data_IF_912927496273
#
_entry.id   IF_912927496273
#
_cell.length_a   1.000
_cell.length_b   1.000
_cell.length_c   1.000
_cell.angle_alpha   90.00
_cell.angle_beta   90.00
_cell.angle_gamma   90.00
#
_symmetry.space_group_name_H-M   'P 1'
#
loop_
_entity.id
_entity.type
_entity.pdbx_description
1 polymer ?
#
# COMPACT_ATOMS: atom_id res chain seq x y z
N UNK A 1 7.07 -13.07 35.01
CA UNK A 1 6.96 -12.55 34.05
C UNK A 1 5.60 -11.64 33.79
N UNK A 2 4.56 -12.39 34.25
CA UNK A 2 3.35 -11.34 34.16
C UNK A 2 3.19 -10.73 35.51
N UNK A 3 3.50 -11.15 36.81
CA UNK A 3 3.58 -10.48 37.91
C UNK A 3 4.65 -8.92 37.56
N UNK A 4 5.33 -9.34 36.92
CA UNK A 4 6.69 -8.05 37.12
C UNK A 4 6.03 -6.97 35.38
N UNK A 5 4.70 -6.96 34.94
CA UNK A 5 4.21 -6.42 34.24
C UNK A 5 3.37 -5.46 35.11
N UNK A 6 2.48 -6.58 35.87
CA UNK A 6 1.22 -5.95 36.68
C UNK A 6 1.88 -5.00 37.78
N UNK A 7 3.17 -5.15 38.17
CA UNK A 7 3.84 -4.30 39.21
C UNK A 7 4.51 -3.18 38.49
N UNK A 8 4.44 -2.84 37.11
CA UNK A 8 5.38 -1.99 35.76
C UNK A 8 6.86 -2.14 36.57
N UNK A 9 7.75 -3.03 37.20
CA UNK A 9 8.61 -3.51 37.20
C UNK A 9 9.78 -3.17 35.95
N UNK A 10 9.26 -3.76 34.93
CA UNK A 10 10.02 -3.81 33.76
C UNK A 10 8.91 -3.60 32.65
N UNK A 11 9.56 -2.79 31.33
CA UNK A 11 8.78 -3.17 30.00
C UNK A 11 8.44 -4.48 29.34
N UNK A 12 7.73 -4.31 28.81
CA UNK A 12 7.19 -5.56 28.09
C UNK A 12 8.43 -6.57 27.29
N UNK A 13 8.98 -5.54 26.43
CA UNK A 13 9.92 -6.25 25.52
C UNK A 13 11.37 -6.81 26.36
N UNK A 14 11.56 -5.53 27.80
CA UNK A 14 12.56 -6.24 28.96
C UNK A 14 12.11 -7.46 29.50
N UNK A 15 10.99 -7.89 29.50
CA UNK A 15 10.25 -8.90 30.21
C UNK A 15 10.20 -10.05 29.22
N UNK A 16 10.12 -10.01 27.95
CA UNK A 16 10.01 -10.58 26.82
C UNK A 16 11.59 -11.46 26.42
N UNK A 17 12.35 -10.59 26.86
CA UNK A 17 14.11 -10.97 27.06
C UNK A 17 14.57 -12.00 28.03
N UNK A 18 14.08 -11.33 29.20
CA UNK A 18 14.47 -11.83 30.80
C UNK A 18 14.04 -13.33 30.74
N UNK A 19 12.69 -13.44 30.53
CA UNK A 19 11.91 -14.50 30.86
C UNK A 19 11.77 -15.78 29.02
N UNK A 20 12.34 -15.87 28.22
CA UNK A 20 12.80 -15.64 27.22
C UNK A 20 10.86 -16.28 26.34
N UNK A 21 9.91 -15.29 26.27
CA UNK A 21 8.91 -15.35 25.59
C UNK A 21 8.52 -14.79 24.83
N UNK A 22 8.47 -15.21 23.86
CA UNK A 22 8.04 -13.73 22.93
C UNK A 22 7.38 -12.61 23.54
N UNK A 23 7.33 -11.53 22.71
CA UNK A 23 7.07 -10.10 23.50
C UNK A 23 5.20 -10.23 23.14
N UNK A 24 5.04 -10.73 21.75
CA UNK A 24 3.95 -11.05 21.00
C UNK A 24 2.81 -12.14 22.07
N UNK A 25 3.46 -12.80 22.34
CA UNK A 25 2.64 -14.04 23.67
C UNK A 25 2.46 -13.43 25.05
N UNK A 26 3.74 -12.65 25.12
CA UNK A 26 3.54 -11.93 26.68
C UNK A 26 2.44 -10.70 26.85
N UNK A 27 2.67 -10.37 25.55
CA UNK A 27 1.09 -9.10 25.52
C UNK A 27 -0.32 -9.62 25.22
N UNK A 28 -0.30 -10.75 24.99
CA UNK A 28 -1.59 -11.71 24.48
C UNK A 28 -2.12 -11.83 26.20
N UNK A 29 -1.32 -12.50 26.45
CA UNK A 29 -1.36 -12.95 27.98
C UNK A 29 -1.55 -11.82 28.66
N UNK A 30 -1.19 -10.55 28.93
CA UNK A 30 -1.09 -9.61 29.90
C UNK A 30 -2.70 -8.94 29.36
N UNK A 31 -2.91 -9.13 28.34
CA UNK A 31 -3.84 -8.30 28.14
C UNK A 31 -5.35 -9.03 27.99
N UNK A 32 -5.05 -10.40 28.26
CA UNK A 32 -5.97 -11.13 28.67
C UNK A 32 -6.51 -11.34 30.25
N UNK A 33 -5.35 -11.27 30.83
CA UNK A 33 -5.38 -10.70 32.39
C UNK A 33 -5.63 -9.53 32.47
N UNK A 34 -6.18 -8.39 31.66
CA UNK A 34 -6.50 -6.91 31.79
C UNK A 34 -5.08 -6.47 32.65
N UNK A 35 -3.90 -6.69 32.46
CA UNK A 35 -2.69 -6.14 32.94
C UNK A 35 -2.53 -4.62 31.19
N UNK A 36 -2.76 -3.84 31.49
CA UNK A 36 -2.11 -2.56 30.88
C UNK A 36 -0.96 -2.41 30.23
N UNK A 37 -0.66 -2.89 29.45
CA UNK A 37 0.88 -3.42 28.91
C UNK A 37 0.71 -2.10 28.01
N UNK A 38 1.45 -0.85 28.52
CA UNK A 38 1.53 0.76 27.21
C UNK A 38 1.87 -0.17 26.24
N UNK A 39 1.36 0.18 24.89
CA UNK A 39 1.74 -0.23 24.02
C UNK A 39 2.83 0.34 23.52
N UNK A 40 4.14 -0.13 23.03
CA UNK A 40 5.32 0.27 22.53
C UNK A 40 4.59 0.78 21.39
N UNK A 41 4.04 2.36 21.81
CA UNK A 41 4.51 3.67 20.31
C UNK A 41 5.76 4.12 20.31
N UNK A 42 6.21 2.57 19.26
CA UNK A 42 7.38 2.78 18.43
C UNK A 42 7.03 4.35 17.69
N UNK A 43 8.63 4.75 17.68
CA UNK A 43 8.24 6.35 17.69
C UNK A 43 7.07 6.77 16.36
N UNK A 44 5.74 7.28 16.88
CA UNK A 44 4.74 7.58 16.50
C UNK A 44 5.39 8.55 15.72
N UNK A 45 5.73 8.46 14.31
CA UNK A 45 6.44 9.39 13.39
C UNK A 45 5.00 10.26 12.88
N UNK A 46 4.90 11.08 13.37
CA UNK A 46 4.21 12.06 13.60
C UNK A 46 4.39 13.01 12.42
N UNK A 47 3.83 12.69 11.37
CA UNK A 47 4.08 13.54 10.21
C UNK A 47 3.75 14.86 10.71
N UNK A 48 4.99 16.02 10.48
CA UNK A 48 3.80 17.28 10.57
C UNK A 48 2.83 17.64 9.87
N UNK A 49 2.08 18.77 10.27
CA UNK A 49 1.11 19.24 9.44
C UNK A 49 1.49 19.78 8.46
N UNK A 50 2.69 20.06 8.20
CA UNK A 50 3.59 20.45 7.15
C UNK A 50 3.57 19.56 6.03
N UNK A 51 3.88 18.57 6.31
CA UNK A 51 4.25 17.71 5.57
C UNK A 51 3.28 17.04 5.12
N UNK A 52 1.80 16.95 5.60
CA UNK A 52 0.89 16.27 5.35
C UNK A 52 -0.11 17.41 4.44
N UNK A 53 0.30 18.86 4.39
CA UNK A 53 -0.47 19.75 3.69
C UNK A 53 0.06 19.54 2.44
N UNK A 54 1.84 19.40 2.23
CA UNK A 54 2.44 19.27 1.14
C UNK A 54 2.35 17.87 0.33
N UNK A 55 2.03 17.08 0.93
CA UNK A 55 1.33 15.31 0.59
C UNK A 55 0.28 15.54 -0.33
N UNK A 56 -0.88 16.63 0.19
CA UNK A 56 -2.08 16.56 -0.42
C UNK A 56 -2.14 17.49 -1.46
N UNK A 57 -1.53 18.81 -1.53
CA UNK A 57 -1.59 19.19 -2.19
C UNK A 57 -0.73 18.77 -3.59
N UNK A 58 0.52 18.05 -3.51
CA UNK A 58 1.25 17.29 -4.43
C UNK A 58 -0.01 15.85 -5.09
N UNK A 59 -1.10 15.49 -4.77
CA UNK A 59 -1.38 14.52 -4.56
C UNK A 59 -2.84 15.46 -5.12
N UNK A 60 -3.36 16.40 -4.71
CA UNK A 60 -4.13 16.81 -5.65
C UNK A 60 -3.47 17.45 -6.90
N UNK A 61 -2.26 18.05 -7.00
CA UNK A 61 -1.89 17.89 -8.29
C UNK A 61 -1.77 17.50 -9.67
N UNK A 62 -1.33 16.32 -8.78
CA UNK A 62 -1.59 14.62 -9.90
C UNK A 62 -0.56 14.54 -10.20
N UNK A 63 1.11 15.15 -9.73
CA UNK A 63 1.68 15.33 -10.44
C UNK A 63 3.22 14.62 -9.31
N UNK A 64 2.44 13.92 -8.33
CA UNK A 64 2.86 12.62 -8.05
C UNK A 64 2.49 11.39 -7.36
N UNK A 65 2.41 10.23 -7.32
CA UNK A 65 1.25 9.21 -6.81
C UNK A 65 1.32 9.04 -4.86
N UNK A 66 0.60 8.60 -4.51
CA UNK A 66 0.51 8.13 -3.14
C UNK A 66 1.51 7.35 -2.98
N UNK A 67 1.86 6.80 -3.23
CA UNK A 67 3.83 5.93 -3.34
C UNK A 67 4.98 6.88 -2.58
N UNK A 68 4.96 7.68 -3.83
CA UNK A 68 6.54 8.75 -3.93
C UNK A 68 5.69 9.93 -2.59
N UNK A 69 4.58 10.55 -2.81
CA UNK A 69 4.53 11.03 -1.51
C UNK A 69 4.58 10.42 0.17
N UNK A 70 4.04 9.37 -0.20
CA UNK A 70 4.60 8.63 1.43
C UNK A 70 6.11 8.40 1.34
N UNK A 71 7.20 8.07 0.82
CA UNK A 71 8.40 8.35 0.74
C UNK A 71 9.26 9.43 1.00
N UNK A 72 8.48 10.46 0.35
CA UNK A 72 9.25 12.15 0.68
C UNK A 72 8.99 12.60 1.64
N UNK A 73 7.29 12.50 1.99
CA UNK A 73 7.16 13.16 3.30
C UNK A 73 6.91 12.78 4.57
N UNK A 74 7.94 11.07 4.63
CA UNK A 74 7.64 10.21 5.70
C UNK A 74 6.27 9.71 6.46
N UNK A 75 5.25 10.44 5.70
CA UNK A 75 3.99 9.54 6.01
C UNK A 75 3.46 8.53 5.64
N UNK A 76 2.46 7.51 6.44
CA UNK A 76 2.64 6.27 6.08
C UNK A 76 1.55 6.28 4.93
N UNK A 77 1.45 5.16 3.47
CA UNK A 77 0.62 5.28 2.53
C UNK A 77 -1.11 5.76 3.21
N UNK A 78 -1.41 4.06 4.48
CA UNK A 78 -2.94 3.79 4.38
C UNK A 78 -2.95 5.07 5.20
N UNK A 79 -2.24 6.20 5.80
CA UNK A 79 -2.76 7.49 6.38
C UNK A 79 -3.01 8.14 5.06
N UNK A 80 -2.43 8.69 4.02
CA UNK A 80 -2.63 9.30 2.89
C UNK A 80 -3.69 9.35 2.06
N UNK A 81 -4.18 7.76 1.96
CA UNK A 81 -5.25 6.97 1.49
C UNK A 81 -6.63 7.15 1.86
N UNK A 82 -6.33 7.43 3.06
CA UNK A 82 -7.61 7.78 4.22
C UNK A 82 -7.79 9.32 4.43
N UNK A 83 -7.11 10.17 4.20
CA UNK A 83 -6.63 11.24 4.78
C UNK A 83 -7.49 12.15 3.04
N UNK A 84 -6.57 11.97 1.79
CA UNK A 84 -6.85 11.92 0.57
C UNK A 84 -8.83 11.46 0.16
N UNK A 85 -9.51 10.52 0.62
CA UNK A 85 -10.24 10.02 0.26
C UNK A 85 -11.45 10.73 1.18
N UNK A 86 -10.91 11.20 2.38
CA UNK A 86 -11.44 12.27 2.92
C UNK A 86 -11.69 14.31 2.61
N UNK A 87 -10.91 13.93 1.80
CA UNK A 87 -10.43 15.57 1.57
C UNK A 87 -11.02 15.28 0.01
N UNK A 88 -11.49 14.44 -1.18
CA UNK A 88 -12.66 13.74 -1.80
C UNK A 88 -10.89 14.23 -2.96
N UNK A 89 -9.34 13.81 -2.68
CA UNK A 89 -8.86 14.11 -3.96
C UNK A 89 -8.82 12.32 -4.47
N UNK A 90 -8.94 12.66 -5.52
CA UNK A 90 -8.93 11.57 -6.82
C UNK A 90 -7.37 11.36 -6.69
N UNK A 91 -6.91 9.96 -5.74
CA UNK A 91 -5.73 9.26 -6.03
C UNK A 91 -5.27 8.94 -6.80
N UNK A 92 -4.53 9.35 -8.09
CA UNK A 92 -3.68 8.76 -8.76
C UNK A 92 -3.77 7.01 -8.96
N UNK A 93 -4.44 6.39 -9.35
CA UNK A 93 -4.96 4.72 -9.35
C UNK A 93 -3.53 4.25 -8.93
N UNK A 94 -3.31 3.30 -8.34
CA UNK A 94 -2.37 2.42 -7.45
C UNK A 94 -1.96 1.73 -8.61
N UNK A 95 -0.24 2.02 -8.93
CA UNK A 95 0.24 1.17 -10.32
C UNK A 95 -0.22 1.03 -11.83
N UNK A 96 -1.30 1.30 -12.06
CA UNK A 96 -1.27 0.99 -13.61
C UNK A 96 -1.90 2.01 -14.36
N UNK A 97 -1.25 3.43 -14.22
CA UNK A 97 -1.14 4.41 -15.07
C UNK A 97 0.09 4.88 -15.94
N UNK A 98 1.00 3.23 -16.18
CA UNK A 98 2.22 3.69 -17.28
C UNK A 98 0.46 3.43 -18.00
N UNK A 99 0.56 4.41 -19.16
CA UNK A 99 -0.36 4.66 -20.06
C UNK A 99 -0.03 3.39 -21.34
N UNK A 100 -1.32 2.56 -21.38
CA UNK A 100 -0.30 1.36 -22.31
C UNK A 100 0.23 2.11 -23.49
N UNK A 101 1.34 1.66 -23.99
CA UNK A 101 2.37 1.78 -24.84
C UNK A 101 1.14 1.53 -26.52
N UNK A 102 0.02 0.85 -26.10
CA UNK A 102 -0.55 0.92 -27.34
C UNK A 102 -2.15 1.55 -27.18
N UNK A 103 -2.52 2.15 -28.25
CA UNK A 103 -3.93 2.47 -28.30
C UNK A 103 -4.82 1.87 -27.94
N UNK A 104 -6.15 2.10 -27.57
CA UNK A 104 -7.57 1.67 -27.52
C UNK A 104 -7.97 1.50 -28.95
N UNK A 105 -7.79 2.33 -29.95
CA UNK A 105 -8.03 1.96 -31.37
C UNK A 105 -7.51 0.45 -31.96
N UNK A 106 -5.86 0.56 -31.52
CA UNK A 106 -5.13 -1.01 -32.19
C UNK A 106 -5.45 -1.80 -31.74
N UNK A 107 -5.60 -1.92 -29.79
CA UNK A 107 -6.86 -2.95 -29.63
C UNK A 107 -7.70 -3.49 -30.55
N UNK A 108 -8.53 -2.64 -30.69
CA UNK A 108 -9.53 -2.95 -31.54
C UNK A 108 -9.15 -3.43 -32.93
N UNK A 109 -8.69 -3.29 -33.23
CA UNK A 109 -7.92 -3.58 -34.46
C UNK A 109 -7.21 -5.33 -34.52
N UNK A 110 -6.96 -5.27 -33.75
CA UNK A 110 -6.03 -6.68 -33.25
C UNK A 110 -7.02 -7.58 -32.43
N UNK A 111 -8.05 -7.27 -31.68
CA UNK A 111 -9.12 -8.11 -31.02
C UNK A 111 -9.59 -8.66 -32.94
N UNK A 112 -10.13 -7.76 -33.46
CA UNK A 112 -10.76 -8.28 -34.68
C UNK A 112 -9.95 -9.11 -36.13
N UNK A 113 -8.79 -8.27 -35.84
CA UNK A 113 -7.90 -9.63 -36.94
C UNK A 113 -7.93 -11.25 -35.98
N UNK A 114 -7.72 -10.89 -34.61
CA UNK A 114 -7.87 -12.56 -33.82
C UNK A 114 -9.21 -12.85 -34.51
N UNK A 115 -10.61 -12.57 -34.30
CA UNK A 115 -11.47 -12.59 -34.50
C UNK A 115 -11.87 -13.71 -36.36
N UNK A 116 -10.70 -12.69 -37.02
CA UNK A 116 -10.59 -13.05 -38.69
C UNK A 116 -9.68 -14.27 -38.36
N UNK A 117 -9.18 -15.17 -37.60
CA UNK A 117 -8.45 -16.00 -37.82
C UNK A 117 -6.48 -15.48 -37.72
N UNK A 118 -6.35 -14.62 -37.16
CA UNK A 118 -5.03 -14.06 -36.98
C UNK A 118 -4.63 -14.83 -35.30
N UNK A 119 -3.61 -15.06 -35.50
CA UNK A 119 -2.72 -15.77 -34.36
C UNK A 119 -2.76 -14.59 -33.00
N UNK A 120 -3.00 -14.84 -31.45
CA UNK A 120 -2.69 -13.55 -30.52
C UNK A 120 -1.31 -13.10 -30.84
N UNK A 121 0.09 -14.00 -30.92
CA UNK A 121 1.40 -13.56 -30.90
C UNK A 121 1.30 -12.56 -32.32
N UNK A 122 0.76 -12.92 -33.37
CA UNK A 122 0.59 -11.91 -34.65
C UNK A 122 0.67 -10.64 -34.06
N UNK A 123 -0.97 -11.06 -33.74
CA UNK A 123 -1.83 -9.38 -33.79
C UNK A 123 -1.15 -8.55 -32.57
N UNK A 124 -0.01 -8.94 -31.23
CA UNK A 124 0.49 -8.56 -30.39
C UNK A 124 1.53 -7.86 -31.15
N UNK A 125 2.63 -8.52 -32.13
CA UNK A 125 3.42 -7.76 -32.87
C UNK A 125 3.57 -6.60 -33.99
N UNK A 126 2.21 -6.87 -34.66
CA UNK A 126 1.46 -5.62 -36.01
C UNK A 126 0.84 -4.67 -34.79
N UNK A 127 0.45 -4.79 -34.02
CA UNK A 127 -0.37 -3.75 -32.88
C UNK A 127 0.36 -3.04 -32.10
N UNK A 128 1.57 -3.70 -31.73
CA UNK A 128 2.27 -2.97 -30.31
C UNK A 128 1.85 -3.40 -29.04
N UNK A 129 0.64 -4.19 -28.70
CA UNK A 129 0.15 -4.86 -27.48
C UNK A 129 1.31 -6.10 -27.23
N UNK A 130 1.14 -6.01 -25.54
CA UNK A 130 1.49 -6.80 -25.55
C UNK A 130 0.54 -8.57 -25.18
N UNK A 131 0.94 -9.74 -25.27
CA UNK A 131 0.23 -10.81 -25.35
C UNK A 131 -0.43 -10.79 -24.38
N UNK A 132 0.22 -10.39 -22.92
CA UNK A 132 -0.50 -10.81 -21.71
C UNK A 132 -2.02 -9.79 -21.97
N UNK A 133 -2.09 -8.91 -22.98
CA UNK A 133 -3.27 -7.64 -22.74
C UNK A 133 -4.30 -8.48 -23.36
N UNK A 134 -3.61 -8.94 -24.39
CA UNK A 134 -4.69 -9.52 -25.11
C UNK A 134 -5.35 -10.98 -25.16
N UNK A 135 -4.46 -11.63 -24.09
CA UNK A 135 -5.27 -13.17 -23.94
C UNK A 135 -6.20 -12.89 -22.69
N UNK A 136 -6.09 -11.96 -21.86
CA UNK A 136 -7.10 -11.43 -20.98
C UNK A 136 -8.38 -10.98 -21.63
N UNK A 137 -8.42 -10.73 -22.29
CA UNK A 137 -9.52 -10.20 -23.71
C UNK A 137 -10.26 -11.09 -24.56
N UNK A 138 -9.44 -12.11 -24.92
CA UNK A 138 -9.95 -13.02 -26.32
C UNK A 138 -10.40 -14.50 -25.39
N UNK A 139 -11.25 -14.75 -24.08
CA UNK A 139 -11.52 -15.72 -23.50
C UNK A 139 -12.84 -16.02 -23.40
#
# INVERSE_FOLDING_TARGET
>A
ALDALRNAVMSLSKAAHVYGIPATTLWQRAHRMGIETPKKEGPNKTWSEHDLAGALEELRSGRMSANRASKEFGIPNSTLYKIARKEGIKLSSPFSAIQPSWNPDDLTKALDAIRGGMSVQKAAQEFGIPTGTLYGRCR
#
